data_IF_339255353623
#
_entry.id   IF_339255353623
#
_cell.length_a   1.000
_cell.length_b   1.000
_cell.length_c   1.000
_cell.angle_alpha   90.00
_cell.angle_beta   90.00
_cell.angle_gamma   90.00
#
_symmetry.space_group_name_H-M   'P 1'
#
loop_
_entity.id
_entity.type
_entity.pdbx_description
1 polymer ?
#
# COMPACT_ATOMS: atom_id res chain seq x y z
N UNK A 1 -1.63 -20.31 -2.82
CA UNK A 1 -0.56 -20.52 -2.27
C UNK A 1 -0.91 -19.47 -0.90
N UNK A 2 -0.94 -19.58 0.06
CA UNK A 2 -1.12 -18.86 1.71
C UNK A 2 0.31 -17.84 1.44
N UNK A 3 1.43 -17.79 0.61
CA UNK A 3 2.40 -17.14 0.71
C UNK A 3 2.21 -16.10 -0.48
N UNK A 4 1.42 -16.03 -1.35
CA UNK A 4 2.00 -15.17 -2.75
C UNK A 4 1.43 -13.86 -1.97
N UNK A 5 2.68 -12.95 -2.00
CA UNK A 5 2.33 -11.87 -2.17
C UNK A 5 1.33 -10.88 -3.41
N UNK A 6 0.80 -11.46 -4.43
CA UNK A 6 -0.11 -11.09 -5.17
C UNK A 6 -1.23 -11.12 -4.54
N UNK A 7 -1.43 -12.50 -4.36
CA UNK A 7 -2.66 -12.70 -3.65
C UNK A 7 -3.24 -11.96 -1.99
N UNK A 8 -2.30 -11.64 -1.48
CA UNK A 8 -2.35 -10.43 -0.24
C UNK A 8 -2.63 -9.34 -0.70
N UNK A 9 -1.64 -8.74 -1.85
CA UNK A 9 -2.14 -7.68 -2.33
C UNK A 9 -3.87 -7.35 -2.91
N UNK A 10 -4.35 -8.13 -3.58
CA UNK A 10 -5.09 -8.43 -4.34
C UNK A 10 -6.65 -8.01 -3.10
N UNK A 11 -6.14 -8.97 -1.67
CA UNK A 11 -7.20 -9.30 -0.58
C UNK A 11 -7.39 -7.90 -0.11
N UNK A 12 -6.33 -7.08 0.13
CA UNK A 12 -6.02 -5.46 0.89
C UNK A 12 -6.74 -4.69 -0.05
N UNK A 13 -6.62 -4.70 -1.50
CA UNK A 13 -7.31 -3.64 -2.52
C UNK A 13 -9.25 -4.41 -1.70
N UNK A 14 -9.20 -5.38 -2.25
CA UNK A 14 -10.84 -5.63 -2.11
C UNK A 14 -11.24 -5.49 -0.34
N UNK A 15 -10.55 -5.31 0.35
CA UNK A 15 -11.02 -5.36 1.62
C UNK A 15 -10.97 -3.61 2.26
N UNK A 16 -10.05 -2.79 1.72
CA UNK A 16 -10.09 -1.44 1.39
C UNK A 16 -11.16 -0.88 0.60
N UNK A 17 -11.85 -1.39 -0.40
CA UNK A 17 -13.14 -1.21 -1.32
C UNK A 17 -14.41 -1.16 -0.84
N UNK A 18 -14.16 -2.81 0.66
CA UNK A 18 -15.57 -2.37 1.17
C UNK A 18 -15.57 -1.97 2.51
N UNK A 19 -14.65 -0.54 2.20
CA UNK A 19 -14.34 0.04 3.70
C UNK A 19 -13.80 -0.92 4.97
N UNK A 20 -13.10 -1.79 4.82
CA UNK A 20 -12.45 -2.67 5.82
C UNK A 20 -11.45 -2.24 5.87
N UNK A 21 -10.70 -1.55 6.39
CA UNK A 21 -9.21 -0.79 5.79
C UNK A 21 -8.30 -1.54 7.07
N UNK A 22 -8.45 -1.62 8.48
CA UNK A 22 -7.51 -2.52 9.22
C UNK A 22 -7.05 -3.89 8.40
N UNK A 23 -8.30 -4.70 7.75
CA UNK A 23 -7.73 -5.68 7.26
C UNK A 23 -6.98 -5.50 5.96
N UNK A 24 -7.26 -4.11 5.14
CA UNK A 24 -6.72 -3.86 4.13
C UNK A 24 -5.45 -3.54 4.46
N UNK A 25 -4.93 -3.03 5.41
CA UNK A 25 -3.53 -2.83 6.05
C UNK A 25 -2.89 -4.10 6.31
N UNK A 26 -3.81 -4.94 6.86
CA UNK A 26 -2.94 -5.98 7.45
C UNK A 26 -2.78 -6.90 5.99
N UNK A 27 -3.99 -7.24 5.48
CA UNK A 27 -2.89 -8.16 3.67
C UNK A 27 -1.67 -7.36 2.76
N UNK A 28 -2.31 -6.39 3.28
CA UNK A 28 -1.07 -5.10 2.27
C UNK A 28 -0.01 -5.60 2.92
N UNK A 29 0.59 -5.72 4.25
CA UNK A 29 1.55 -5.77 5.34
C UNK A 29 2.07 -7.90 5.15
N UNK A 30 1.36 -8.51 5.05
CA UNK A 30 1.52 -9.87 4.64
C UNK A 30 1.80 -10.17 2.94
N UNK A 31 1.51 -9.00 2.20
CA UNK A 31 2.18 -9.32 0.78
C UNK A 31 4.05 -8.33 0.80
N UNK A 32 3.66 -7.69 1.37
CA UNK A 32 5.52 -6.95 2.07
C UNK A 32 5.85 -7.88 2.62
N UNK A 33 5.65 -8.90 3.78
CA UNK A 33 6.17 -9.72 4.70
C UNK A 33 6.84 -10.97 3.34
N UNK A 34 6.16 -11.15 1.93
CA UNK A 34 6.18 -12.20 1.65
C UNK A 34 7.42 -12.03 0.18
N UNK A 35 6.72 -10.66 -0.11
CA UNK A 35 8.42 -9.69 -1.24
C UNK A 35 8.06 -8.58 -0.71
N UNK A 36 9.39 -8.49 -0.17
CA UNK A 36 9.80 -7.05 0.57
C UNK A 36 9.89 -5.51 -0.23
N UNK A 37 9.93 -6.13 -1.63
CA UNK A 37 10.40 -5.13 -2.95
C UNK A 37 9.19 -5.51 -4.11
N UNK A 38 7.66 -5.56 -3.27
CA UNK A 38 6.45 -5.18 -3.98
C UNK A 38 6.51 -3.88 -4.53
N UNK A 39 6.44 -3.62 -6.09
CA UNK A 39 5.88 -2.26 -6.04
C UNK A 39 5.09 -1.37 -5.82
N UNK A 40 3.73 -2.68 -6.13
CA UNK A 40 2.09 -2.55 -6.09
C UNK A 40 2.08 -2.32 -4.54
N UNK A 41 2.10 -3.31 -4.12
CA UNK A 41 1.88 -3.21 -2.08
C UNK A 41 2.32 -2.58 -1.53
N UNK A 42 3.52 -1.83 -2.04
CA UNK A 42 4.24 -0.31 -1.17
C UNK A 42 2.61 0.73 -1.84
N UNK A 43 2.79 0.88 -2.80
CA UNK A 43 1.80 1.85 -3.66
C UNK A 43 0.48 2.17 -2.51
N UNK A 44 -0.08 0.22 -2.44
CA UNK A 44 -1.53 0.53 -1.96
C UNK A 44 -1.30 0.59 -0.72
N UNK A 45 0.04 0.19 0.01
CA UNK A 45 -0.14 0.55 1.63
C UNK A 45 -0.18 2.12 1.93
N UNK A 46 0.84 2.73 0.98
CA UNK A 46 0.81 4.50 0.79
C UNK A 46 -0.66 5.00 0.97
N UNK A 47 -1.40 4.38 -0.26
CA UNK A 47 -2.96 4.85 -0.09
C UNK A 47 -3.95 4.84 0.95
N UNK A 48 -3.61 3.75 1.78
CA UNK A 48 -4.56 2.87 2.63
C UNK A 48 -3.79 3.60 3.53
N UNK A 49 -2.58 4.30 4.16
CA UNK A 49 -2.10 5.10 5.12
C UNK A 49 -2.65 6.42 4.92
N UNK A 50 -2.37 7.13 4.04
CA UNK A 50 -2.92 8.59 3.71
C UNK A 50 -4.46 8.56 3.66
N UNK A 51 -5.61 7.74 3.49
CA UNK A 51 -6.58 8.13 3.18
C UNK A 51 -7.31 7.83 4.42
N UNK A 52 -7.05 6.50 5.57
CA UNK A 52 -7.33 6.26 6.91
C UNK A 52 -7.09 6.63 7.93
N UNK A 53 -6.02 6.99 7.84
CA UNK A 53 -5.20 6.70 9.14
C UNK A 53 -4.15 8.56 9.49
N UNK A 54 -4.93 9.15 10.07
CA UNK A 54 -4.48 10.69 10.31
C UNK A 54 -2.93 10.75 11.01
N UNK A 55 -2.17 11.57 10.26
CA UNK A 55 -0.90 12.09 10.74
C UNK A 55 -0.03 10.88 10.24
N UNK A 56 0.10 10.05 9.44
CA UNK A 56 0.83 8.89 9.04
C UNK A 56 1.04 9.23 7.94
N UNK A 57 1.34 10.21 7.31
CA UNK A 57 1.91 10.98 5.92
C UNK A 57 3.02 10.97 5.62
N UNK A 58 3.84 10.60 6.66
CA UNK A 58 5.60 10.66 6.53
C UNK A 58 5.54 8.79 6.72
N UNK A 59 5.08 8.00 6.79
CA UNK A 59 5.31 6.84 6.22
C UNK A 59 3.76 6.36 5.19
N UNK A 60 3.25 6.67 5.32
CA UNK A 60 2.70 7.22 3.23
C UNK A 60 3.91 7.39 2.79
N UNK A 61 4.55 8.27 2.72
CA UNK A 61 5.64 8.95 1.77
C UNK A 61 6.36 8.01 1.46
N UNK A 62 7.10 7.32 2.32
CA UNK A 62 8.30 6.51 2.39
C UNK A 62 7.73 5.22 1.71
N UNK A 63 6.45 4.26 1.69
CA UNK A 63 5.86 3.56 0.99
C UNK A 63 5.91 4.51 -0.08
N UNK A 64 5.20 5.26 -0.67
CA UNK A 64 4.71 6.07 -1.83
C UNK A 64 6.75 5.89 -2.83
N UNK A 65 7.47 6.33 -2.05
CA UNK A 65 9.17 6.37 -2.41
C UNK A 65 9.75 5.07 -2.92
N UNK A 66 8.99 4.25 -1.89
CA UNK A 66 9.95 2.74 -2.34
C UNK A 66 9.03 2.39 -3.55
N UNK A 67 7.50 2.27 -3.75
CA UNK A 67 7.17 1.59 -4.78
C UNK A 67 7.64 2.74 -6.03
N UNK A 68 7.91 4.16 -5.94
CA UNK A 68 8.53 4.70 -7.01
C UNK A 68 9.53 4.01 -7.61
N UNK A 69 10.23 3.72 -7.08
CA UNK A 69 12.17 3.43 -6.96
C UNK A 69 12.30 1.88 -7.58
N UNK A 70 11.18 1.00 -7.19
CA UNK A 70 10.81 -0.25 -8.10
C UNK A 70 10.26 -0.04 -9.00
N UNK A 71 9.87 0.97 -9.50
CA UNK A 71 9.28 0.85 -10.91
C UNK A 71 7.85 1.20 -11.07
N UNK A 72 7.11 1.40 -9.83
CA UNK A 72 5.24 1.87 -9.98
C UNK A 72 5.67 3.23 -10.60
N UNK A 73 4.61 3.92 -11.49
CA UNK A 73 4.57 4.83 -12.04
C UNK A 73 4.11 6.23 -11.10
N UNK A 74 4.51 7.42 -11.16
CA UNK A 74 3.89 8.37 -10.43
C UNK A 74 2.85 9.03 -10.13
N UNK A 75 2.24 8.87 -9.27
CA UNK A 75 0.71 9.43 -8.80
C UNK A 75 0.41 11.15 -9.07
N UNK A 76 0.35 11.87 -9.39
CA UNK A 76 0.36 13.06 -9.48
C UNK A 76 -1.04 13.71 -8.11
N UNK A 77 -1.53 13.02 -8.31
CA UNK A 77 -2.88 12.92 -6.98
C UNK A 77 -1.99 12.70 -5.83
N UNK A 78 -1.77 11.27 -5.31
CA UNK A 78 -0.91 10.79 -4.07
C UNK A 78 0.23 12.00 -3.56
N UNK A 79 0.81 12.38 -4.47
CA UNK A 79 2.05 13.09 -4.44
C UNK A 79 1.23 14.26 -3.42
N UNK A 80 0.06 15.12 -4.17
CA UNK A 80 -0.74 16.01 -4.12
C UNK A 80 -1.05 16.12 -1.88
N UNK A 81 -1.44 14.60 -2.16
CA UNK A 81 -2.13 14.12 -0.63
C UNK A 81 -0.56 13.97 0.40
N UNK A 82 0.34 13.79 -0.25
CA UNK A 82 1.51 13.96 0.30
C UNK A 82 2.64 14.57 0.92
N UNK A 83 2.48 16.09 0.31
CA UNK A 83 2.63 17.41 0.21
C UNK A 83 2.21 18.06 1.18
#
# INVERSE_FOLDING_TARGET
>A
NPKSATAHNYLGIAASQKGRQQEAEKEILQALANNPDDPDAHFNLAVILITTQPGSKELARKHYARATALGTQRSPSLEKLLQ
#
